data_IF_725481453322
#
_entry.id   IF_725481453322
#
_cell.length_a   1.000
_cell.length_b   1.000
_cell.length_c   1.000
_cell.angle_alpha   90.00
_cell.angle_beta   90.00
_cell.angle_gamma   90.00
#
_symmetry.space_group_name_H-M   'P 1'
#
loop_
_entity.id
_entity.type
_entity.pdbx_description
1 polymer ?
#
# COMPACT_ATOMS: atom_id res chain seq x y z
N UNK A 1 -6.23 5.95 0.32
CA UNK A 1 -5.93 5.39 1.78
C UNK A 1 -7.45 5.45 2.42
N UNK A 2 -7.38 4.12 3.54
CA UNK A 2 -8.64 4.18 4.30
C UNK A 2 -8.21 4.29 5.95
N UNK A 3 -9.25 5.33 6.53
CA UNK A 3 -8.80 5.57 7.90
C UNK A 3 -9.51 4.35 9.02
N UNK A 4 -8.85 4.22 10.08
CA UNK A 4 -9.31 3.47 11.23
C UNK A 4 -11.26 2.94 11.22
N UNK A 5 -11.85 4.04 10.64
CA UNK A 5 -13.07 4.02 10.96
C UNK A 5 -13.21 3.75 9.07
N UNK A 6 -12.73 2.55 7.79
CA UNK A 6 -12.78 2.52 6.77
C UNK A 6 -13.82 1.29 6.67
N UNK A 7 -14.31 0.27 7.23
CA UNK A 7 -15.31 -0.28 7.52
C UNK A 7 -16.74 -0.60 8.54
N UNK A 8 -17.47 -0.51 7.96
CA UNK A 8 -18.64 -0.44 8.94
C UNK A 8 -19.17 -2.07 9.07
N UNK A 9 -19.22 -2.32 10.26
CA UNK A 9 -19.98 -3.78 10.37
C UNK A 9 -21.22 -3.53 10.92
N UNK A 10 -22.36 -4.27 10.51
CA UNK A 10 -23.43 -4.22 10.69
C UNK A 10 -23.70 -5.80 11.08
N UNK A 11 -24.58 -5.71 12.22
CA UNK A 11 -24.66 -7.08 12.82
C UNK A 11 -25.95 -7.50 12.03
N UNK A 12 -26.08 -8.84 11.67
CA UNK A 12 -26.94 -9.60 10.78
C UNK A 12 -27.79 -10.34 12.22
N UNK A 13 -29.41 -9.84 11.45
CA UNK A 13 -30.43 -10.72 12.56
C UNK A 13 -30.30 -11.67 13.77
N UNK A 14 -30.06 -11.99 14.69
CA UNK A 14 -30.05 -13.20 15.96
C UNK A 14 -30.98 -14.06 15.64
N UNK A 15 -31.46 -15.23 15.50
CA UNK A 15 -32.62 -15.88 15.29
C UNK A 15 -33.47 -15.76 16.47
N UNK A 16 -34.60 -15.64 16.18
CA UNK A 16 -35.62 -15.41 17.54
C UNK A 16 -36.44 -16.79 17.45
N UNK A 17 -37.20 -17.14 18.60
CA UNK A 17 -37.80 -17.65 19.31
C UNK A 17 -37.46 -19.46 19.65
N UNK A 18 -36.14 -19.05 19.88
CA UNK A 18 -35.32 -20.75 20.24
C UNK A 18 -34.73 -21.36 19.06
N UNK A 19 -34.67 -20.51 17.52
CA UNK A 19 -34.04 -21.09 16.33
C UNK A 19 -32.10 -20.67 16.85
N UNK A 20 -31.59 -22.42 16.22
CA UNK A 20 -30.16 -21.99 16.47
C UNK A 20 -29.53 -21.14 15.61
N UNK A 21 -28.59 -20.80 15.41
CA UNK A 21 -27.45 -19.97 14.79
C UNK A 21 -27.46 -20.65 13.22
N UNK A 22 -27.68 -19.54 12.93
CA UNK A 22 -27.54 -20.00 11.20
C UNK A 22 -25.86 -20.04 10.69
N UNK A 23 -25.78 -21.37 10.04
CA UNK A 23 -24.13 -21.28 9.90
C UNK A 23 -23.17 -20.25 8.63
N UNK A 24 -22.48 -20.01 9.56
CA UNK A 24 -22.33 -18.51 8.30
C UNK A 24 -21.30 -17.35 9.06
N UNK A 25 -21.17 -16.47 8.87
CA UNK A 25 -21.29 -14.83 9.36
C UNK A 25 -21.71 -14.28 9.91
N UNK A 26 -22.08 -13.67 10.98
CA UNK A 26 -23.18 -13.06 11.98
C UNK A 26 -22.88 -11.59 11.61
N UNK A 27 -22.30 -11.37 10.73
CA UNK A 27 -22.15 -9.78 10.60
C UNK A 27 -21.80 -9.42 8.79
N UNK A 28 -22.39 -8.35 8.33
CA UNK A 28 -21.92 -7.87 6.57
C UNK A 28 -21.28 -6.87 7.29
N UNK A 29 -20.28 -6.12 6.38
CA UNK A 29 -19.25 -4.97 6.45
C UNK A 29 -19.32 -4.56 5.10
N UNK A 30 -19.03 -3.31 5.02
CA UNK A 30 -18.80 -2.20 4.33
C UNK A 30 -18.05 -0.95 4.37
N UNK A 31 -17.28 -0.87 2.83
CA UNK A 31 -16.51 0.56 3.06
C UNK A 31 -16.91 1.63 3.21
N UNK A 32 -16.69 2.43 4.24
CA UNK A 32 -16.99 3.76 4.58
C UNK A 32 -15.89 4.79 4.67
N UNK A 33 -16.05 6.34 4.62
CA UNK A 33 -14.43 7.23 4.51
C UNK A 33 -14.00 6.35 2.92
N UNK A 34 -14.92 6.06 2.50
CA UNK A 34 -14.19 5.93 0.43
C UNK A 34 -13.24 7.23 0.31
N UNK A 35 -13.65 8.24 0.40
CA UNK A 35 -12.53 9.84 -0.06
C UNK A 35 -11.16 9.54 0.18
N UNK A 36 -10.48 9.82 -0.43
CA UNK A 36 -8.70 9.47 -0.12
C UNK A 36 -8.72 10.55 0.62
N UNK A 37 -7.57 9.66 1.42
CA UNK A 37 -6.85 10.66 2.95
C UNK A 37 -5.82 11.23 1.75
N UNK A 38 -6.08 12.96 2.37
CA UNK A 38 -4.78 13.90 1.97
C UNK A 38 -3.61 13.37 1.46
N UNK A 39 -3.33 13.35 0.42
CA UNK A 39 -1.73 12.86 0.01
C UNK A 39 -0.52 13.16 0.55
N UNK A 40 -0.45 13.54 2.09
CA UNK A 40 0.39 13.74 3.04
C UNK A 40 -0.17 12.29 3.74
N UNK A 41 -0.82 11.97 3.86
CA UNK A 41 -1.07 10.77 4.86
C UNK A 41 -0.36 9.71 5.11
N UNK A 42 0.30 9.36 5.54
CA UNK A 42 1.38 8.03 5.87
C UNK A 42 0.55 6.84 5.64
N UNK A 43 1.68 5.96 5.15
CA UNK A 43 1.51 4.86 5.74
C UNK A 43 0.41 3.86 6.75
N UNK A 44 -0.39 3.70 6.49
CA UNK A 44 -1.49 3.34 8.01
C UNK A 44 -0.47 2.29 8.41
N UNK A 45 -0.18 0.78 7.90
CA UNK A 45 0.89 -0.02 8.75
C UNK A 45 2.08 0.61 9.04
N UNK A 46 2.70 1.46 8.28
CA UNK A 46 3.95 2.32 9.15
C UNK A 46 3.15 2.96 10.45
N UNK A 47 2.43 3.75 10.31
CA UNK A 47 2.19 4.07 11.69
C UNK A 47 1.59 3.33 13.00
N UNK A 48 0.98 2.13 12.92
CA UNK A 48 0.77 1.34 13.26
C UNK A 48 2.12 0.82 14.11
N UNK A 49 2.77 0.42 13.20
CA UNK A 49 4.44 -0.13 13.67
C UNK A 49 5.11 0.96 14.45
N UNK A 50 5.22 2.39 14.28
CA UNK A 50 6.00 3.68 14.92
C UNK A 50 4.84 3.61 16.38
N UNK A 51 3.80 3.83 16.39
CA UNK A 51 3.11 4.01 17.71
C UNK A 51 3.99 2.62 19.04
N UNK A 52 4.35 1.36 18.39
CA UNK A 52 5.00 0.30 18.95
C UNK A 52 6.71 0.93 19.34
N UNK A 53 6.92 1.96 18.99
CA UNK A 53 8.27 2.35 19.30
C UNK A 53 8.39 2.40 21.46
N UNK A 54 7.70 2.99 21.31
CA UNK A 54 7.88 3.56 23.18
C UNK A 54 7.39 2.33 23.80
N UNK A 55 6.50 1.41 23.69
CA UNK A 55 6.32 0.55 24.73
C UNK A 55 6.24 -1.17 24.31
N UNK A 56 6.67 -1.31 23.08
CA UNK A 56 7.23 -2.77 22.87
C UNK A 56 8.60 -2.75 22.95
N UNK A 57 9.06 -4.15 23.84
CA UNK A 57 10.56 -4.21 23.76
C UNK A 57 10.58 -5.69 23.03
N UNK A 58 11.42 -5.92 22.06
CA UNK A 58 11.89 -7.04 21.69
C UNK A 58 13.48 -7.26 22.00
N UNK A 59 13.67 -8.51 22.15
CA UNK A 59 14.75 -8.83 22.80
C UNK A 59 15.49 -8.20 23.77
N UNK A 60 15.08 -7.88 24.66
CA UNK A 60 14.83 -6.68 25.68
C UNK A 60 15.67 -5.14 25.60
N UNK A 61 15.06 -4.52 24.24
CA UNK A 61 15.56 -3.65 24.11
C UNK A 61 14.11 -2.69 23.36
N UNK A 62 14.23 -1.37 22.81
CA UNK A 62 13.01 -0.83 22.16
C UNK A 62 13.98 -0.46 20.98
N UNK A 63 13.31 -0.73 19.82
CA UNK A 63 13.30 -0.21 18.21
C UNK A 63 12.71 0.77 17.91
N UNK A 64 13.02 1.31 16.67
CA UNK A 64 12.43 2.09 15.80
C UNK A 64 11.84 1.19 14.40
N UNK A 65 10.65 0.43 14.50
CA UNK A 65 9.55 0.03 13.80
C UNK A 65 9.22 0.54 12.80
N UNK A 66 9.62 -0.19 11.42
CA UNK A 66 9.66 -0.05 10.27
C UNK A 66 8.35 -0.96 9.75
N UNK A 67 6.91 -0.27 8.73
CA UNK A 67 6.33 -1.43 8.27
C UNK A 67 6.94 -3.05 7.62
N UNK A 68 6.17 -3.75 7.80
CA UNK A 68 6.64 -5.02 7.16
C UNK A 68 5.21 -5.89 6.35
N UNK A 69 5.43 -5.90 5.07
CA UNK A 69 4.42 -6.97 4.24
C UNK A 69 5.24 -8.37 4.45
N UNK A 70 4.32 -9.02 5.52
CA UNK A 70 4.97 -10.64 5.72
C UNK A 70 4.80 -11.20 3.94
N UNK A 71 5.68 -12.09 3.63
CA UNK A 71 5.41 -12.68 2.38
C UNK A 71 3.96 -13.60 2.18
N UNK A 72 4.18 -14.44 3.48
CA UNK A 72 2.86 -15.39 3.54
C UNK A 72 1.48 -14.68 3.89
N UNK A 73 0.47 -14.48 2.45
CA UNK A 73 -0.53 -13.58 2.40
C UNK A 73 -1.28 -13.80 3.59
N UNK A 74 -1.73 -15.32 4.40
CA UNK A 74 -2.38 -15.39 5.49
C UNK A 74 -1.81 -14.72 6.55
N UNK A 75 -0.64 -14.08 6.49
CA UNK A 75 -0.11 -13.25 7.73
C UNK A 75 0.14 -11.49 7.57
N UNK A 76 -0.28 -11.50 6.23
CA UNK A 76 -0.44 -9.71 5.93
C UNK A 76 -1.51 -8.91 6.56
N UNK A 77 -2.08 -9.55 7.15
CA UNK A 77 -3.30 -8.86 8.24
C UNK A 77 -2.79 -8.51 9.87
N UNK A 78 -1.99 -9.19 10.03
CA UNK A 78 -1.31 -10.00 11.72
C UNK A 78 -0.20 -8.75 11.00
N UNK A 79 0.20 -7.72 12.48
CA UNK A 79 1.04 -6.46 12.67
C UNK A 79 2.17 -6.76 12.62
N UNK A 80 3.12 -7.10 11.60
CA UNK A 80 4.73 -7.23 11.85
C UNK A 80 5.51 -6.09 11.42
N UNK A 81 6.27 -6.01 11.95
CA UNK A 81 6.91 -4.65 11.66
C UNK A 81 8.89 -5.40 11.83
N UNK A 82 9.44 -4.14 10.89
CA UNK A 82 10.95 -4.59 11.13
C UNK A 82 11.86 -3.51 12.06
N UNK A 83 12.23 -3.59 12.92
CA UNK A 83 13.69 -3.30 13.61
C UNK A 83 14.43 -2.43 12.27
N UNK A 84 14.12 -0.88 12.68
CA UNK A 84 15.39 -0.22 11.96
C UNK A 84 17.00 -0.59 12.72
N UNK A 85 17.17 -0.71 13.43
CA UNK A 85 19.14 -1.09 14.35
C UNK A 85 19.01 -2.50 13.47
N UNK A 86 18.21 -3.67 13.97
CA UNK A 86 18.77 -5.11 13.49
C UNK A 86 18.05 -6.15 12.43
N UNK A 87 17.09 -5.02 11.62
CA UNK A 87 16.47 -6.04 10.66
C UNK A 87 16.05 -6.73 10.82
N UNK A 88 15.24 -7.14 12.06
CA UNK A 88 14.60 -8.41 12.74
C UNK A 88 13.47 -8.05 12.45
N UNK A 89 12.77 -8.95 11.96
CA UNK A 89 11.01 -8.90 11.94
C UNK A 89 10.44 -9.38 13.06
N UNK A 90 9.48 -8.79 13.73
CA UNK A 90 8.84 -9.39 15.17
C UNK A 90 7.42 -9.07 14.60
N UNK A 91 6.50 -10.11 15.32
CA UNK A 91 5.24 -9.95 15.10
C UNK A 91 4.40 -9.53 16.54
N UNK A 92 3.83 -8.07 16.41
CA UNK A 92 3.46 -7.41 17.61
C UNK A 92 2.13 -7.94 18.38
N UNK A 93 1.80 -9.02 18.20
CA UNK A 93 1.05 -9.18 18.81
C UNK A 93 -0.33 -8.84 19.04
N UNK A 94 -0.43 -8.22 17.79
CA UNK A 94 -2.10 -7.22 17.04
C UNK A 94 -2.02 -7.80 15.92
N UNK A 95 -3.25 -7.89 15.37
CA UNK A 95 -4.33 -7.59 14.15
C UNK A 95 -4.19 -6.29 13.22
N UNK A 96 -3.65 -6.11 12.12
CA UNK A 96 -3.60 -4.35 11.42
C UNK A 96 -4.78 -4.05 11.68
N UNK A 97 -4.62 -2.70 12.20
CA UNK A 97 -6.53 -1.81 12.13
C UNK A 97 -7.24 -2.37 10.85
N UNK A 98 -8.50 -2.11 10.75
CA UNK A 98 -9.16 -2.82 9.31
C UNK A 98 -9.16 -1.63 8.61
N UNK A 99 -9.22 -2.10 7.37
CA UNK A 99 -9.10 -0.93 6.06
C UNK A 99 -7.84 -0.78 5.66
N UNK A 100 -6.61 -1.14 6.45
CA UNK A 100 -5.30 -0.92 6.01
C UNK A 100 -5.09 -2.17 5.31
N UNK A 101 -4.25 -1.43 4.08
CA UNK A 101 -4.01 -2.24 2.56
C UNK A 101 -3.25 -3.47 3.21
N UNK A 102 -3.69 -4.82 2.48
CA UNK A 102 -3.08 -6.21 2.39
C UNK A 102 -1.58 -6.10 2.19
N UNK A 103 -1.50 -5.32 1.09
CA UNK A 103 -0.47 -5.66 0.06
C UNK A 103 0.20 -4.07 -0.32
N UNK A 104 1.15 -4.14 -0.61
CA UNK A 104 1.79 -2.39 -1.37
C UNK A 104 1.59 -2.37 -2.70
N UNK A 105 1.61 -3.97 -3.31
CA UNK A 105 1.29 -4.45 -4.46
C UNK A 105 -0.33 -4.10 -5.05
N UNK A 106 -0.91 -4.59 -3.99
CA UNK A 106 -2.56 -4.35 -4.47
C UNK A 106 -2.99 -3.03 -3.70
N UNK A 107 -3.55 -2.07 -4.23
CA UNK A 107 -3.85 -0.54 -3.98
C UNK A 107 -5.42 -0.76 -3.38
N UNK A 108 -6.41 -1.67 -3.47
CA UNK A 108 -7.70 -1.92 -3.01
C UNK A 108 -7.61 -2.82 -1.90
N UNK A 109 -7.15 -3.94 -2.12
CA UNK A 109 -7.67 -4.99 -0.75
C UNK A 109 -7.12 -4.51 0.67
N UNK A 110 -7.95 -5.14 1.54
CA UNK A 110 -7.74 -4.13 2.87
C UNK A 110 -8.05 -4.88 4.18
N UNK A 111 -7.43 -5.34 5.28
CA UNK A 111 -7.24 -6.06 6.18
C UNK A 111 -8.42 -5.90 7.01
N UNK A 112 -9.29 -6.79 6.83
CA UNK A 112 -10.46 -7.01 8.00
C UNK A 112 -10.87 -8.04 9.33
N UNK A 113 -10.75 -7.83 10.14
CA UNK A 113 -10.09 -8.60 11.27
C UNK A 113 -9.18 -9.77 10.95
N UNK A 114 -8.15 -9.02 11.07
CA UNK A 114 -7.00 -10.33 10.18
C UNK A 114 -7.21 -10.83 9.25
N UNK A 115 -8.22 -10.59 8.27
CA UNK A 115 -8.13 -11.51 6.77
C UNK A 115 -8.22 -10.73 5.67
N UNK A 116 -7.62 -10.73 4.70
CA UNK A 116 -7.24 -10.15 3.61
C UNK A 116 -8.71 -9.96 2.82
N UNK A 117 -9.40 -9.16 2.28
CA UNK A 117 -10.43 -9.33 1.87
C UNK A 117 -10.74 -8.21 0.65
N UNK A 118 -10.70 -8.77 -0.33
CA UNK A 118 -10.21 -8.28 -1.85
C UNK A 118 -11.34 -7.11 -2.29
N UNK A 119 -10.90 -5.93 -2.53
CA UNK A 119 -12.05 -4.76 -2.72
C UNK A 119 -11.65 -4.44 -4.19
N UNK A 120 -12.53 -3.86 -5.47
CA UNK A 120 -12.15 -3.46 -6.04
C UNK A 120 -11.93 -2.03 -6.75
N UNK A 121 -11.78 -1.94 -7.84
CA UNK A 121 -10.62 -0.69 -7.98
C UNK A 121 -12.43 1.11 -7.67
N UNK A 122 -13.67 -0.19 -7.66
CA UNK A 122 -15.04 0.91 -7.61
C UNK A 122 -15.59 0.57 -6.31
N UNK A 123 -13.93 0.50 -5.38
CA UNK A 123 -14.97 0.29 -3.94
C UNK A 123 -15.56 -0.37 -3.05
N UNK A 124 -15.76 -1.55 -4.23
CA UNK A 124 -16.76 -2.59 -3.39
C UNK A 124 -15.91 -3.63 -3.13
N UNK A 125 -16.54 -3.97 -1.69
CA UNK A 125 -16.04 -5.61 -1.45
C UNK A 125 -16.76 -6.66 -2.30
N UNK A 126 -15.85 -7.74 -2.69
CA UNK A 126 -15.49 -8.43 -3.41
C UNK A 126 -15.72 -8.32 -5.09
N UNK A 127 -16.03 -7.20 -5.74
CA UNK A 127 -15.63 -6.62 -6.89
C UNK A 127 -14.43 -7.02 -7.47
N UNK A 128 -14.82 -7.67 -8.71
CA UNK A 128 -13.75 -8.20 -9.41
C UNK A 128 -13.12 -7.07 -10.27
N UNK A 129 -13.79 -5.84 -10.25
CA UNK A 129 -13.39 -4.63 -11.26
C UNK A 129 -11.67 -4.47 -10.75
N UNK A 130 -11.45 -4.10 -12.10
CA UNK A 130 -9.68 -3.33 -11.77
C UNK A 130 -9.69 -2.23 -12.91
N UNK A 131 -8.50 -1.59 -12.46
CA UNK A 131 -8.43 0.02 -12.86
C UNK A 131 -7.27 -0.90 -14.38
N UNK A 132 -7.69 -0.13 -15.47
CA UNK A 132 -7.01 -0.41 -16.98
C UNK A 132 -5.26 0.09 -17.03
N UNK A 133 -4.76 0.07 -17.73
CA UNK A 133 -3.18 1.11 -18.00
C UNK A 133 -3.19 2.57 -17.92
N UNK A 134 -4.86 3.31 -18.26
CA UNK A 134 -5.02 4.36 -17.59
C UNK A 134 -5.36 4.84 -16.46
N UNK A 135 -5.46 3.48 -15.48
CA UNK A 135 -6.13 4.41 -14.36
C UNK A 135 -7.87 4.69 -14.18
N UNK A 136 -8.26 3.93 -15.00
CA UNK A 136 -9.95 3.92 -15.52
C UNK A 136 -10.46 2.48 -14.63
N UNK A 137 -10.94 2.38 -13.83
CA UNK A 137 -11.67 1.82 -13.06
C UNK A 137 -12.71 0.59 -14.12
N UNK A 138 -12.12 -0.49 -14.13
CA UNK A 138 -13.31 -0.88 -15.58
C UNK A 138 -13.01 -0.52 -16.58
N UNK A 139 -11.41 0.57 -17.01
CA UNK A 139 -11.94 1.06 -18.40
C UNK A 139 -11.24 0.35 -19.53
N UNK A 140 -11.31 0.62 -21.04
CA UNK A 140 -10.88 -0.20 -21.90
C UNK A 140 -9.18 0.00 -22.54
N UNK A 141 -8.20 0.59 -21.59
CA UNK A 141 -7.39 1.25 -22.15
C UNK A 141 -7.88 2.37 -23.30
N UNK A 142 -8.43 3.03 -23.28
CA UNK A 142 -8.75 3.71 -24.72
C UNK A 142 -8.45 5.18 -24.31
N UNK A 143 -7.86 5.56 -23.02
CA UNK A 143 -8.24 6.82 -22.25
C UNK A 143 -7.07 7.61 -22.35
N UNK A 144 -5.71 6.44 -22.27
CA UNK A 144 -4.12 6.66 -22.79
C UNK A 144 -3.53 6.25 -23.86
N UNK A 145 -2.28 6.93 -23.75
CA UNK A 145 -1.21 6.11 -24.56
C UNK A 145 -0.07 5.67 -24.28
N UNK A 146 0.41 5.01 -24.45
CA UNK A 146 2.18 4.36 -24.15
C UNK A 146 2.78 4.98 -24.79
N UNK A 147 3.87 6.06 -23.57
CA UNK A 147 4.97 6.83 -24.50
C UNK A 147 6.41 6.30 -24.06
N UNK A 148 7.01 5.79 -25.13
CA UNK A 148 8.07 4.88 -24.61
C UNK A 148 9.60 5.88 -25.17
N UNK A 149 10.66 5.85 -24.99
CA UNK A 149 11.90 6.77 -25.40
C UNK A 149 13.14 5.98 -24.73
N UNK A 150 13.91 6.01 -25.54
CA UNK A 150 15.38 5.82 -24.84
C UNK A 150 16.36 6.74 -24.34
N UNK A 151 17.26 6.92 -23.80
CA UNK A 151 18.43 7.86 -23.01
C UNK A 151 19.14 7.36 -23.43
N UNK A 152 20.27 8.23 -24.36
CA UNK A 152 22.10 7.53 -24.91
C UNK A 152 23.07 8.86 -24.49
N UNK A 153 22.77 9.52 -23.62
CA UNK A 153 23.60 11.50 -24.01
C UNK A 153 24.63 10.92 -22.81
N UNK A 154 25.20 11.10 -22.64
CA UNK A 154 27.00 10.79 -21.73
C UNK A 154 26.68 12.26 -21.36
N UNK A 155 27.18 12.20 -19.93
CA UNK A 155 27.40 13.88 -19.20
C UNK A 155 28.90 14.03 -19.45
N UNK A 156 29.02 15.38 -20.08
CA UNK A 156 30.16 16.21 -20.33
C UNK A 156 31.28 16.95 -19.68
N UNK A 157 30.15 17.00 -18.49
CA UNK A 157 30.68 17.27 -17.23
C UNK A 157 30.32 16.70 -15.63
N UNK A 158 31.09 16.73 -14.74
CA UNK A 158 30.22 15.86 -13.73
C UNK A 158 29.23 16.85 -13.30
N UNK A 159 28.24 15.86 -12.40
CA UNK A 159 26.94 16.92 -12.52
C UNK A 159 25.67 16.02 -12.64
N UNK A 160 24.31 16.32 -12.43
CA UNK A 160 23.04 16.23 -12.65
C UNK A 160 22.90 15.96 -14.14
N UNK A 161 22.57 15.24 -15.12
CA UNK A 161 21.89 15.20 -16.56
C UNK A 161 20.04 15.13 -16.55
N UNK A 162 19.63 16.34 -16.90
CA UNK A 162 18.41 16.00 -16.51
C UNK A 162 17.89 15.48 -17.84
N UNK A 163 17.28 13.98 -17.80
CA UNK A 163 16.95 13.32 -18.85
C UNK A 163 15.63 13.74 -19.58
N UNK A 164 14.77 13.54 -18.83
CA UNK A 164 13.58 13.89 -18.93
C UNK A 164 12.03 14.17 -18.35
N UNK A 165 11.37 14.63 -18.43
CA UNK A 165 10.42 14.93 -17.26
C UNK A 165 9.12 14.22 -17.39
N UNK A 166 9.08 13.82 -15.62
CA UNK A 166 7.23 12.38 -16.46
C UNK A 166 6.09 13.65 -15.95
N UNK A 167 5.64 13.56 -17.31
CA UNK A 167 4.15 14.49 -17.24
C UNK A 167 3.09 14.08 -15.89
N UNK A 168 2.59 15.18 -15.52
CA UNK A 168 1.97 15.14 -14.94
C UNK A 168 0.56 13.75 -15.32
N UNK A 169 0.19 13.11 -14.42
CA UNK A 169 -0.62 11.81 -14.59
C UNK A 169 -0.18 10.84 -15.37
N UNK A 170 1.15 10.75 -15.41
CA UNK A 170 1.71 9.54 -16.22
C UNK A 170 1.87 8.38 -15.14
N UNK A 171 1.17 7.64 -15.76
CA UNK A 171 1.41 6.09 -14.74
C UNK A 171 1.68 4.59 -15.40
N UNK A 172 2.17 4.06 -14.45
CA UNK A 172 2.69 3.06 -14.91
C UNK A 172 4.12 2.55 -15.53
N UNK A 173 4.66 3.93 -14.86
CA UNK A 173 6.03 4.56 -15.23
C UNK A 173 7.31 3.72 -15.03
N UNK A 174 7.88 3.26 -16.04
CA UNK A 174 9.42 2.27 -15.66
C UNK A 174 10.59 2.94 -16.61
N UNK A 175 11.05 3.02 -15.77
CA UNK A 175 12.31 3.67 -15.76
C UNK A 175 13.67 2.04 -15.94
N UNK A 176 14.30 2.33 -17.04
CA UNK A 176 15.61 0.79 -16.82
C UNK A 176 16.84 1.16 -17.69
N UNK A 177 18.01 0.87 -17.08
CA UNK A 177 19.29 1.12 -17.64
C UNK A 177 19.11 -0.22 -18.65
N UNK A 178 19.75 -0.19 -20.02
CA UNK A 178 19.91 -1.02 -20.84
C UNK A 178 21.12 -1.71 -20.71
N UNK A 179 21.89 -0.90 -20.38
CA UNK A 179 23.71 -1.34 -20.41
C UNK A 179 24.25 -0.97 -19.03
N UNK A 180 24.91 -1.74 -18.65
CA UNK A 180 25.93 -1.46 -17.54
C UNK A 180 26.47 0.19 -17.68
N UNK A 181 26.37 0.87 -17.17
CA UNK A 181 27.34 2.02 -16.90
C UNK A 181 27.48 2.47 -15.56
N UNK A 182 28.92 3.22 -15.04
CA UNK A 182 28.93 3.80 -14.33
C UNK A 182 28.07 5.21 -13.18
N UNK A 183 26.90 5.17 -14.53
CA UNK A 183 26.13 6.74 -13.80
C UNK A 183 24.65 5.59 -13.18
N UNK A 184 24.54 6.65 -12.05
CA UNK A 184 23.16 6.26 -11.29
C UNK A 184 21.94 7.32 -11.75
N UNK A 185 21.12 6.46 -11.66
CA UNK A 185 19.47 7.03 -12.06
C UNK A 185 18.99 7.94 -10.69
N UNK A 186 18.64 8.80 -10.69
CA UNK A 186 18.14 9.35 -9.65
C UNK A 186 16.87 10.47 -10.47
N UNK A 187 15.76 10.37 -9.31
CA UNK A 187 14.38 11.21 -9.35
C UNK A 187 14.76 12.44 -8.39
N UNK A 188 14.25 13.72 -9.48
CA UNK A 188 13.90 15.20 -8.76
C UNK A 188 12.61 15.31 -8.95
N UNK A 189 11.89 14.75 -8.00
CA UNK A 189 10.79 15.50 -7.58
C UNK A 189 10.79 17.06 -7.58
N UNK A 190 9.80 17.86 -8.05
CA UNK A 190 9.76 19.40 -8.07
C UNK A 190 9.92 19.85 -6.28
N UNK A 191 10.02 20.76 -6.83
CA UNK A 191 10.82 21.50 -5.07
C UNK A 191 9.69 21.02 -3.93
N UNK A 192 8.35 20.43 -3.97
CA UNK A 192 7.15 20.55 -3.12
C UNK A 192 7.56 18.87 -2.37
N UNK A 193 8.09 17.66 -2.78
CA UNK A 193 7.84 16.77 -2.67
C UNK A 193 9.45 15.92 -2.04
N UNK A 194 10.48 15.63 -0.89
CA UNK A 194 11.50 15.40 -1.41
C UNK A 194 10.72 13.49 -1.00
N UNK A 195 11.39 12.35 -1.99
CA UNK A 195 11.35 11.11 -2.03
C UNK A 195 13.00 10.80 -1.60
N UNK A 196 13.16 9.87 -0.61
CA UNK A 196 14.16 8.97 -0.38
C UNK A 196 14.74 8.37 -1.40
N UNK A 197 16.11 8.12 -1.82
CA UNK A 197 16.69 7.06 -2.51
C UNK A 197 16.32 5.67 -2.16
N UNK A 198 15.61 4.86 -2.96
CA UNK A 198 15.15 3.85 -2.80
C UNK A 198 14.08 2.61 -3.48
N UNK A 199 13.26 3.76 -3.79
CA UNK A 199 12.00 3.25 -4.27
C UNK A 199 11.46 3.73 -5.77
N UNK A 200 11.83 2.83 -6.92
CA UNK A 200 11.30 2.68 -8.15
C UNK A 200 10.38 1.52 -8.32
N UNK A 201 9.60 1.35 -8.62
CA UNK A 201 8.00 0.42 -9.13
C UNK A 201 7.15 1.43 -9.11
#
# INVERSE_FOLDING_TARGET
MYNDDSVYFSPLLSPSNGGGDCPGVNYEYQLCNTEDCPKHFEDFRAQQCQLRNSHFEFQNTKHHWLPYEHPDSNKRCHLYCQSKETADVAYMKQLVHDGTRCSYKDPYSICVRGECVKVGCDKEIGSNKVEDKCGVCGGDNSHCRTVKGTFTRTPKKAGFLKMFLIPPGARHVIIQEHEASPQMLGKLASPLSLLKPGEMH
#
